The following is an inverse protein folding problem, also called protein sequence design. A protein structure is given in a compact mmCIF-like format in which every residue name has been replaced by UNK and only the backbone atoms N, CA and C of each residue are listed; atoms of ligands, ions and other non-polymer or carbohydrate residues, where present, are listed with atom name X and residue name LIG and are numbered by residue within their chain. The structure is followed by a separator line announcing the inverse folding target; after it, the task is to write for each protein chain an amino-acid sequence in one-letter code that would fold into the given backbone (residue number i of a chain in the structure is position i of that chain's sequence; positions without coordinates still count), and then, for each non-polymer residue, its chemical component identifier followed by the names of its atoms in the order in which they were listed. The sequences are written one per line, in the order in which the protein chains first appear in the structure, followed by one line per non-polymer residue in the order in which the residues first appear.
data_IF_008782385017
#
_entry.id   IF_008782385017
#
_cell.length_a   1.000
_cell.length_b   1.000
_cell.length_c   1.000
_cell.angle_alpha   90.00
_cell.angle_beta   90.00
_cell.angle_gamma   90.00
#
_symmetry.space_group_name_H-M   'P 1'
#
loop_
_entity.id
_entity.type
_entity.pdbx_description
1 polymer ?
#
# COMPACT_ATOMS: atom_id res chain seq x y z
N UNK A 1 -8.58 22.35 22.30
CA UNK A 1 -8.24 22.47 21.27
C UNK A 1 -8.66 21.27 20.53
N UNK A 2 -9.34 21.94 19.46
CA UNK A 2 -10.05 20.81 18.58
C UNK A 2 -9.10 20.76 16.65
N UNK A 3 -8.24 19.52 17.18
CA UNK A 3 -7.71 19.70 15.60
C UNK A 3 -8.14 19.98 14.43
N UNK A 4 -7.40 21.33 13.67
CA UNK A 4 -7.65 21.31 12.40
C UNK A 4 -7.54 20.97 11.45
N UNK A 5 -8.34 19.75 11.28
CA UNK A 5 -8.08 18.51 9.57
C UNK A 5 -7.80 19.34 8.20
N UNK A 6 -8.09 20.04 8.44
CA UNK A 6 -8.22 21.08 6.99
C UNK A 6 -6.63 21.18 6.82
N UNK A 7 -5.89 21.82 7.80
CA UNK A 7 -4.43 21.60 7.93
C UNK A 7 -3.68 20.51 8.00
N UNK A 8 -4.37 19.54 8.02
CA UNK A 8 -3.74 18.06 8.30
C UNK A 8 -4.04 17.68 7.11
N UNK A 9 -5.03 17.48 6.23
CA UNK A 9 -4.76 17.26 4.86
C UNK A 9 -4.91 17.60 3.56
N UNK A 10 -4.31 19.82 3.79
CA UNK A 10 -3.92 20.33 3.03
C UNK A 10 -2.36 20.02 1.89
N UNK A 11 -2.56 19.74 0.99
CA UNK A 11 -1.52 19.29 0.20
C UNK A 11 -1.27 18.15 0.14
N UNK A 12 -2.18 17.01 0.43
CA UNK A 12 -2.30 15.59 0.60
C UNK A 12 -3.23 15.28 -0.21
N UNK A 13 -2.81 15.41 -1.75
CA UNK A 13 -3.41 14.74 -2.81
C UNK A 13 -3.92 12.77 -2.90
N UNK A 14 -4.91 12.62 -2.41
CA UNK A 14 -5.57 11.22 -2.40
C UNK A 14 -5.68 10.78 -3.85
N UNK A 15 -5.06 9.63 -4.24
CA UNK A 15 -5.79 9.25 -5.72
C UNK A 15 -5.83 7.56 -5.18
N UNK A 16 -7.31 6.89 -5.53
CA UNK A 16 -7.58 5.57 -5.74
C UNK A 16 -7.10 4.75 -6.77
N UNK A 17 -6.30 3.70 -7.14
CA UNK A 17 -5.62 3.42 -7.97
C UNK A 17 -6.47 1.66 -8.51
N UNK A 18 -6.64 1.69 -9.19
CA UNK A 18 -7.15 0.31 -9.76
C UNK A 18 -6.77 -0.88 -9.62
N UNK A 19 -7.76 -1.86 -9.33
CA UNK A 19 -6.91 -3.33 -9.27
C UNK A 19 -6.11 -3.86 -10.18
N UNK A 20 -6.12 -3.55 -11.66
CA UNK A 20 -4.91 -3.83 -12.54
C UNK A 20 -3.70 -3.29 -12.00
N UNK A 21 -3.58 -2.24 -11.43
CA UNK A 21 -2.33 -1.71 -11.08
C UNK A 21 -1.56 -2.81 -10.09
N UNK A 22 -0.49 -3.32 -10.17
CA UNK A 22 0.28 -3.99 -9.72
C UNK A 22 1.63 -3.38 -9.29
N UNK A 23 2.16 -3.32 -8.16
CA UNK A 23 3.63 -3.18 -7.96
C UNK A 23 4.12 -3.85 -6.88
N UNK A 24 5.51 -4.41 -6.91
CA UNK A 24 6.26 -5.24 -5.78
C UNK A 24 6.95 -4.17 -5.10
N UNK A 25 7.13 -4.66 -3.17
CA UNK A 25 8.02 -3.82 -2.98
C UNK A 25 8.78 -4.71 -1.95
N UNK A 26 9.91 -4.55 -2.35
CA UNK A 26 10.94 -5.54 -1.82
C UNK A 26 12.02 -4.96 -0.51
N UNK A 27 12.06 -5.31 1.10
CA UNK A 27 12.79 -4.09 1.67
C UNK A 27 14.17 -5.37 1.61
N UNK A 28 15.12 -4.30 2.00
CA UNK A 28 16.49 -4.91 2.02
C UNK A 28 16.56 -5.87 3.16
N UNK A 29 16.21 -6.08 4.23
CA UNK A 29 16.31 -6.84 5.55
C UNK A 29 16.13 -8.11 5.45
N UNK A 30 16.39 -9.27 5.58
CA UNK A 30 16.26 -10.51 5.46
C UNK A 30 15.37 -10.92 7.20
N UNK A 31 14.32 -9.56 7.41
CA UNK A 31 13.50 -10.37 8.57
C UNK A 31 12.17 -9.83 8.44
N UNK A 32 11.45 -11.18 8.37
CA UNK A 32 9.92 -11.02 8.34
C UNK A 32 9.24 -10.85 7.57
N UNK A 33 9.15 -9.74 5.99
CA UNK A 33 8.44 -9.67 4.51
C UNK A 33 9.06 -9.44 3.57
N UNK A 34 9.82 -9.97 3.04
CA UNK A 34 10.66 -9.35 2.17
C UNK A 34 9.99 -9.32 0.59
N UNK A 35 8.76 -9.15 0.68
CA UNK A 35 8.12 -8.94 -0.58
C UNK A 35 6.89 -8.59 -0.31
N UNK A 36 6.05 -7.28 -0.70
CA UNK A 36 4.68 -7.45 -1.08
C UNK A 36 4.64 -7.25 -1.87
N UNK A 37 2.98 -7.22 -2.55
CA UNK A 37 2.89 -6.66 -3.60
C UNK A 37 1.19 -6.27 -3.53
N UNK A 38 1.21 -4.89 -4.16
CA UNK A 38 0.05 -4.13 -4.34
C UNK A 38 -1.17 -4.33 -5.21
N UNK A 39 -2.11 -4.68 -5.31
CA UNK A 39 -3.01 -4.87 -6.64
C UNK A 39 -3.83 -3.30 -5.94
N UNK A 40 -3.66 -2.57 -6.60
CA UNK A 40 -4.44 -1.45 -6.94
C UNK A 40 -4.30 -0.42 -5.15
N UNK A 41 -4.27 0.02 -4.82
CA UNK A 41 -4.62 1.28 -3.47
C UNK A 41 -4.78 2.17 -3.18
N UNK A 42 -4.48 3.06 -2.53
CA UNK A 42 -4.57 4.58 -2.45
C UNK A 42 -3.04 4.73 -2.58
N UNK A 43 -2.80 5.92 -3.75
CA UNK A 43 -1.70 6.69 -3.67
C UNK A 43 -2.00 7.88 -3.09
N UNK A 44 -1.03 8.49 -1.75
CA UNK A 44 -0.80 10.00 -1.43
C UNK A 44 0.23 10.18 -2.14
N UNK A 45 0.31 11.63 -2.93
CA UNK A 45 1.65 12.52 -2.55
C UNK A 45 1.64 13.54 -1.58
N UNK A 46 2.66 13.88 -1.77
CA UNK A 46 3.17 14.94 -0.96
C UNK A 46 3.36 16.18 -1.44
N UNK A 47 3.21 17.24 -1.36
CA UNK A 47 3.82 18.47 -1.92
C UNK A 47 5.53 18.72 -2.70
N UNK A 48 6.61 17.74 -1.68
CA UNK A 48 7.65 17.47 -2.55
C UNK A 48 7.80 16.34 -3.60
N UNK A 49 6.52 15.86 -3.94
CA UNK A 49 6.26 14.70 -4.83
C UNK A 49 6.35 13.47 -5.00
N UNK A 50 6.60 13.29 -3.73
CA UNK A 50 6.58 12.16 -3.26
C UNK A 50 6.01 11.58 -2.86
N UNK A 51 5.61 9.57 -3.65
CA UNK A 51 4.44 9.00 -3.37
C UNK A 51 4.76 8.35 -2.21
N UNK A 52 3.28 7.87 -1.66
CA UNK A 52 2.90 6.88 -0.82
C UNK A 52 2.21 5.86 -1.57
N UNK A 53 2.26 4.62 -1.06
CA UNK A 53 0.60 3.69 -1.40
C UNK A 53 0.65 3.15 -0.18
N UNK A 54 -0.77 3.37 0.11
CA UNK A 54 -1.55 2.30 1.41
C UNK A 54 -2.47 1.77 1.06
N UNK A 55 -2.43 0.42 1.69
CA UNK A 55 -4.14 -0.77 0.83
C UNK A 55 -4.49 -1.23 2.35
N UNK A 56 -5.76 -1.57 2.64
CA UNK A 56 -5.91 -1.87 3.82
C UNK A 56 -6.66 -3.21 3.67
N UNK A 57 -6.72 -4.37 4.84
CA UNK A 57 -6.43 -5.65 4.04
C UNK A 57 -6.17 -6.12 3.02
N UNK A 58 -5.25 -6.19 3.05
CA UNK A 58 -4.11 -6.78 1.91
C UNK A 58 -4.17 -8.28 2.37
N UNK A 59 -4.55 -9.01 0.75
CA UNK A 59 -4.69 -10.31 0.23
C UNK A 59 -3.36 -11.00 -0.13
N UNK A 60 -2.82 -12.10 0.40
CA UNK A 60 -2.05 -12.72 -0.56
C UNK A 60 -2.68 -13.86 -0.80
N UNK A 61 -2.36 -14.21 -2.19
CA UNK A 61 -3.08 -15.22 -3.47
C UNK A 61 -2.20 -16.27 -3.49
N UNK A 62 -2.69 -17.41 -3.42
CA UNK A 62 -1.16 -18.60 -3.58
C UNK A 62 -2.02 -20.12 -4.37
N UNK A 63 -1.75 -20.70 -5.07
CA UNK A 63 -1.72 -21.80 -5.78
C UNK A 63 -1.21 -22.95 -4.69
N UNK A 64 -2.01 -23.40 -4.63
CA UNK A 64 -1.75 -24.80 -3.33
C UNK A 64 -2.71 -26.07 -3.93
N UNK A 65 -1.97 -27.62 -4.23
CA UNK A 65 -2.30 -28.05 -4.89
C UNK A 65 -3.60 -28.31 -6.19
N UNK A 66 -3.31 -27.23 -6.69
CA UNK A 66 -4.64 -26.60 -7.85
C UNK A 66 -5.40 -25.98 -7.67
N UNK A 67 -5.17 -25.15 -6.40
CA UNK A 67 -6.76 -24.66 -5.96
C UNK A 67 -5.77 -22.98 -5.63
N UNK A 68 -6.85 -21.62 -5.62
CA UNK A 68 -6.02 -20.73 -5.86
C UNK A 68 -6.86 -20.03 -3.88
N UNK A 69 -5.62 -20.36 -2.96
CA UNK A 69 -6.18 -20.04 -1.79
C UNK A 69 -5.37 -18.56 -1.27
N UNK A 70 -6.58 -17.82 -0.46
CA UNK A 70 -6.31 -16.54 -0.03
C UNK A 70 -6.10 -16.70 1.67
N UNK A 71 -5.18 -15.63 1.82
CA UNK A 71 -4.86 -15.23 3.51
C UNK A 71 -5.01 -13.77 3.32
N UNK A 72 -5.59 -13.53 4.47
CA UNK A 72 -5.34 -12.19 5.06
C UNK A 72 -3.92 -12.14 6.01
N UNK A 73 -3.26 -11.01 5.21
CA UNK A 73 -1.37 -11.08 5.41
C UNK A 73 -1.55 -10.47 6.84
N UNK A 74 -2.06 -9.10 6.88
CA UNK A 74 -2.28 -7.81 7.76
C UNK A 74 -3.43 -6.85 6.93
N UNK A 75 -3.65 -6.13 8.51
CA UNK A 75 -4.97 -5.50 8.26
C UNK A 75 -4.82 -3.82 7.69
N UNK A 76 -3.28 -3.19 7.56
CA UNK A 76 -2.67 -2.43 6.46
C UNK A 76 -1.49 -2.59 5.62
N UNK A 77 -0.89 -1.67 5.01
CA UNK A 77 0.10 -1.95 4.60
C UNK A 77 0.84 -0.47 3.75
N UNK A 78 1.56 -0.10 3.92
CA UNK A 78 2.08 1.43 3.23
C UNK A 78 3.61 1.19 2.69
N UNK A 79 3.63 1.60 1.67
CA UNK A 79 5.10 2.03 0.72
C UNK A 79 5.38 3.22 0.73
N UNK A 80 6.28 4.18 1.03
CA UNK A 80 6.98 4.99 0.28
C UNK A 80 7.73 4.61 -0.71
N UNK A 81 7.58 5.27 -2.04
CA UNK A 81 8.15 4.80 -3.21
C UNK A 81 9.37 6.40 -3.63
N UNK A 82 10.55 5.63 -3.96
CA UNK A 82 11.89 6.41 -4.30
C UNK A 82 11.69 6.95 -5.98
N UNK A 83 10.10 6.98 -6.27
CA UNK A 83 10.28 7.38 -7.84
C UNK A 83 9.99 9.06 -7.88
#
# INVERSE_FOLDING_TARGET
MTMDHQLLINGIEVVERDRSLRRSYTHPSRKLMDQFKFKGGSDIRSISGKRATFQQDPKLTWVYRGEVRERRVRSFQMVVWDD
#
